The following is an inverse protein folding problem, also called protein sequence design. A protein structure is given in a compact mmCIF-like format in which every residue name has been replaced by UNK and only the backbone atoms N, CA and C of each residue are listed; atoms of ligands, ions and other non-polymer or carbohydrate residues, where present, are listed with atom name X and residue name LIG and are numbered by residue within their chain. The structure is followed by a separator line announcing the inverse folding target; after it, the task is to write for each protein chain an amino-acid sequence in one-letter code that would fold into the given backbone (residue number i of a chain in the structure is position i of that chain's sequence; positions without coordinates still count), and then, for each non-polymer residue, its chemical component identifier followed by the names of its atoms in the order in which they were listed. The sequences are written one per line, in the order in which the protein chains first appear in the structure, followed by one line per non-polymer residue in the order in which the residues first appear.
data_IF_983322958101
#
_entry.id   IF_983322958101
#
_cell.length_a   1.000
_cell.length_b   1.000
_cell.length_c   1.000
_cell.angle_alpha   90.00
_cell.angle_beta   90.00
_cell.angle_gamma   90.00
#
_symmetry.space_group_name_H-M   'P 1'
#
loop_
_entity.id
_entity.type
_entity.pdbx_description
1 polymer ?
#
# COMPACT_ATOMS: atom_id res chain seq x y z
N UNK A 1 -13.51 -11.76 19.77
CA UNK A 1 -12.12 -12.52 18.97
C UNK A 1 -12.14 -11.18 18.09
N UNK A 2 -10.69 -11.09 17.94
CA UNK A 2 -9.88 -10.12 16.70
C UNK A 2 -10.15 -10.39 15.19
N UNK A 3 -11.34 -10.09 14.51
CA UNK A 3 -11.35 -10.59 13.40
C UNK A 3 -9.75 -10.41 12.44
N UNK A 4 -9.87 -11.60 11.77
CA UNK A 4 -8.62 -11.46 10.55
C UNK A 4 -8.79 -11.58 9.43
N UNK A 5 -8.08 -10.90 8.27
CA UNK A 5 -8.33 -11.04 6.94
C UNK A 5 -7.43 -11.55 6.49
N UNK A 6 -7.79 -12.99 5.92
CA UNK A 6 -6.14 -13.55 5.44
C UNK A 6 -6.19 -13.69 3.94
N UNK A 7 -5.13 -12.98 3.36
CA UNK A 7 -4.44 -13.35 2.35
C UNK A 7 -3.79 -13.77 1.44
N UNK A 8 -3.89 -14.12 0.70
CA UNK A 8 -2.67 -14.87 -0.13
C UNK A 8 -2.44 -14.25 -1.88
N UNK A 9 -1.09 -13.74 -1.92
CA UNK A 9 -0.53 -13.48 -2.88
C UNK A 9 0.25 -13.80 -3.54
N UNK A 10 0.21 -14.34 -5.10
CA UNK A 10 0.38 -15.08 -6.02
C UNK A 10 0.70 -14.45 -7.60
N UNK A 11 1.59 -14.61 -8.28
CA UNK A 11 1.65 -14.68 -9.51
C UNK A 11 1.61 -16.52 -10.44
N UNK A 12 0.40 -16.52 -10.86
CA UNK A 12 0.26 -18.19 -11.51
C UNK A 12 0.70 -18.65 -12.54
N UNK A 13 1.59 -17.88 -13.84
CA UNK A 13 1.84 -18.08 -14.72
C UNK A 13 0.51 -18.42 -15.77
N UNK A 14 -0.48 -18.15 -15.68
CA UNK A 14 -1.46 -18.75 -16.49
C UNK A 14 -1.70 -20.71 -16.21
N UNK A 15 -0.91 -21.03 -15.24
CA UNK A 15 -1.25 -22.71 -15.41
C UNK A 15 -2.37 -22.94 -14.81
N UNK A 16 -2.89 -23.97 -15.43
CA UNK A 16 -4.03 -24.40 -14.31
C UNK A 16 -3.80 -25.60 -13.72
N UNK A 17 -2.68 -26.13 -13.13
CA UNK A 17 -2.08 -26.69 -12.03
C UNK A 17 -1.54 -25.81 -11.04
N UNK A 18 -0.87 -24.50 -11.24
CA UNK A 18 -0.72 -23.54 -10.54
C UNK A 18 -2.24 -22.52 -9.72
N UNK A 19 -3.71 -23.10 -10.65
CA UNK A 19 -5.03 -22.25 -10.22
C UNK A 19 -5.29 -23.11 -9.34
N UNK A 20 -5.21 -25.05 -9.52
CA UNK A 20 -5.51 -25.80 -9.03
C UNK A 20 -4.89 -26.03 -7.16
N UNK A 21 -3.64 -25.73 -7.06
CA UNK A 21 -2.93 -25.51 -5.73
C UNK A 21 -3.28 -24.33 -5.22
N UNK A 22 -3.35 -22.74 -5.89
CA UNK A 22 -4.40 -21.65 -5.47
C UNK A 22 -5.71 -21.97 -4.14
N UNK A 23 -6.61 -23.13 -5.03
CA UNK A 23 -7.91 -23.94 -4.64
C UNK A 23 -7.20 -24.43 -3.31
N UNK A 24 -6.02 -25.13 -3.41
CA UNK A 24 -6.04 -26.06 -2.45
C UNK A 24 -5.37 -25.37 -1.38
N UNK A 25 -4.78 -24.73 -1.38
CA UNK A 25 -4.15 -23.65 -0.51
C UNK A 25 -5.14 -22.52 0.59
N UNK A 26 -5.88 -22.34 -0.05
CA UNK A 26 -6.88 -21.26 0.06
C UNK A 26 -8.03 -22.06 0.83
N UNK A 27 -8.13 -23.14 0.29
CA UNK A 27 -9.34 -23.78 1.04
C UNK A 27 -8.56 -24.86 2.46
N UNK A 28 -7.48 -25.20 2.35
CA UNK A 28 -6.44 -25.42 3.53
C UNK A 28 -6.14 -24.38 5.03
N UNK A 29 -5.45 -22.87 4.39
CA UNK A 29 -5.52 -22.29 5.14
C UNK A 29 -6.38 -21.14 5.27
N UNK A 30 -7.85 -21.62 4.85
CA UNK A 30 -9.04 -21.04 5.30
C UNK A 30 -9.00 -18.99 4.47
N UNK A 31 -8.24 -18.98 3.88
CA UNK A 31 -7.74 -17.91 2.63
C UNK A 31 -9.35 -16.93 2.55
N UNK A 32 -9.38 -15.73 2.93
CA UNK A 32 -10.51 -14.84 2.87
C UNK A 32 -10.10 -14.30 0.83
N UNK A 33 -9.10 -13.87 0.88
CA UNK A 33 -9.13 -12.78 -0.37
C UNK A 33 -7.74 -13.35 -0.95
N UNK A 34 -7.62 -13.90 -2.22
CA UNK A 34 -5.85 -14.19 -2.95
C UNK A 34 -5.83 -12.79 -4.48
N UNK A 35 -5.07 -12.59 -4.01
CA UNK A 35 -4.56 -11.25 -5.58
C UNK A 35 -3.50 -11.85 -6.26
N UNK A 36 -3.83 -12.02 -7.33
CA UNK A 36 -3.31 -12.90 -8.16
C UNK A 36 -3.04 -11.71 -9.23
N UNK A 37 -1.89 -12.18 -9.87
CA UNK A 37 -0.98 -11.80 -10.88
C UNK A 37 -0.89 -12.88 -12.21
N UNK A 38 -1.02 -12.99 -13.36
CA UNK A 38 -1.35 -13.96 -14.43
C UNK A 38 -2.42 -14.78 -14.31
N UNK A 39 -3.71 -14.60 -13.86
CA UNK A 39 -4.66 -15.69 -13.68
C UNK A 39 -5.02 -16.29 -14.66
N UNK A 40 -5.18 -17.60 -14.94
CA UNK A 40 -5.43 -18.48 -15.51
C UNK A 40 -7.15 -17.85 -16.39
N UNK A 41 -7.16 -17.46 -17.69
CA UNK A 41 -8.53 -16.61 -17.71
C UNK A 41 -9.70 -17.21 -17.81
N UNK A 42 -9.66 -18.66 -18.71
CA UNK A 42 -10.74 -19.64 -18.58
C UNK A 42 -11.52 -19.65 -17.41
N UNK A 43 -10.78 -20.08 -16.26
CA UNK A 43 -11.16 -20.34 -14.17
C UNK A 43 -11.56 -19.34 -14.10
N UNK A 44 -10.43 -17.93 -14.01
CA UNK A 44 -11.04 -16.66 -13.54
C UNK A 44 -12.30 -16.13 -13.94
N UNK A 45 -12.55 -16.33 -15.37
CA UNK A 45 -14.05 -16.18 -15.65
C UNK A 45 -15.36 -15.97 -14.73
N UNK A 46 -15.06 -16.93 -13.83
CA UNK A 46 -15.99 -16.99 -12.86
C UNK A 46 -16.97 -15.98 -11.61
N UNK A 47 -18.26 -15.94 -11.30
CA UNK A 47 -18.12 -14.72 -10.53
C UNK A 47 -17.60 -14.23 -9.16
N UNK A 48 -16.81 -15.17 -8.49
CA UNK A 48 -15.83 -15.10 -7.71
C UNK A 48 -14.84 -14.19 -7.89
N UNK A 49 -14.76 -14.00 -9.07
CA UNK A 49 -13.51 -13.47 -9.95
C UNK A 49 -13.52 -11.99 -10.03
N UNK A 50 -12.79 -10.59 -9.54
CA UNK A 50 -12.45 -9.79 -9.98
C UNK A 50 -11.33 -9.61 -11.02
N UNK A 51 -11.43 -8.87 -12.62
CA UNK A 51 -10.38 -8.95 -13.28
C UNK A 51 -9.81 -7.40 -13.79
N UNK A 52 -8.70 -7.29 -14.51
CA UNK A 52 -8.38 -6.13 -14.84
C UNK A 52 -8.53 -6.45 -16.13
N UNK A 53 -8.92 -4.81 -17.31
CA UNK A 53 -8.86 -5.08 -18.64
C UNK A 53 -8.33 -6.10 -19.55
N UNK A 54 -6.92 -6.43 -18.90
CA UNK A 54 -5.68 -7.07 -19.97
C UNK A 54 -5.85 -8.34 -19.25
N UNK A 55 -6.65 -9.15 -18.47
CA UNK A 55 -7.17 -9.97 -17.73
C UNK A 55 -5.49 -10.52 -16.90
N UNK A 56 -4.87 -9.42 -16.34
CA UNK A 56 -3.42 -10.01 -15.65
C UNK A 56 -3.07 -9.72 -14.56
N UNK A 57 -4.11 -9.32 -13.93
CA UNK A 57 -4.74 -9.06 -12.83
C UNK A 57 -6.17 -9.83 -12.21
N UNK A 58 -6.27 -10.82 -11.37
CA UNK A 58 -7.11 -10.85 -10.43
C UNK A 58 -6.80 -10.71 -8.90
N UNK A 59 -8.43 -10.62 -8.60
CA UNK A 59 -9.04 -10.67 -7.18
C UNK A 59 -9.85 -12.30 -6.84
N UNK A 60 -9.24 -12.84 -6.75
CA UNK A 60 -10.55 -14.00 -5.95
C UNK A 60 -10.64 -13.72 -4.51
N UNK A 61 -11.98 -13.72 -4.10
CA UNK A 61 -13.17 -13.46 -3.37
C UNK A 61 -13.53 -15.12 -2.50
N UNK A 62 -12.58 -16.06 -2.04
CA UNK A 62 -13.14 -17.22 -1.50
C UNK A 62 -14.09 -17.05 -0.53
N UNK A 63 -13.90 -15.93 0.72
CA UNK A 63 -15.16 -15.89 2.00
C UNK A 63 -15.85 -14.77 1.26
N UNK A 64 -17.48 -15.29 1.37
CA UNK A 64 -18.53 -14.72 0.55
C UNK A 64 -19.17 -13.33 1.81
N UNK A 65 -18.89 -13.34 3.17
CA UNK A 65 -19.00 -12.74 3.79
C UNK A 65 -18.37 -11.56 3.74
N UNK A 66 -17.47 -11.29 3.14
CA UNK A 66 -16.75 -9.89 2.67
C UNK A 66 -17.11 -9.59 1.34
N UNK A 67 -18.18 -8.29 1.93
CA UNK A 67 -18.30 -7.19 1.35
C UNK A 67 -17.86 -6.21 0.88
N UNK A 68 -17.50 -6.81 -0.59
CA UNK A 68 -16.56 -5.98 -1.52
C UNK A 68 -17.85 -4.36 -1.31
N UNK A 69 -17.01 -3.22 -1.20
CA UNK A 69 -18.35 -2.08 -1.55
C UNK A 69 -18.07 -1.78 -2.60
N UNK A 70 -17.19 -1.56 -3.73
CA UNK A 70 -16.40 -1.32 -4.91
C UNK A 70 -15.32 -1.33 -5.45
N UNK A 71 -14.81 -1.63 -6.58
CA UNK A 71 -13.86 -1.76 -7.07
C UNK A 71 -13.25 -1.09 -8.34
N UNK A 72 -12.08 -0.56 -8.20
CA UNK A 72 -11.59 0.17 -9.58
C UNK A 72 -10.54 -0.64 -10.21
N UNK A 73 -10.23 -0.16 -11.36
CA UNK A 73 -9.42 -1.06 -11.99
C UNK A 73 -8.93 -0.29 -12.97
N UNK A 74 -6.98 -0.16 -12.81
CA UNK A 74 -6.53 1.03 -13.93
C UNK A 74 -5.47 -0.05 -14.88
N UNK A 75 -4.41 0.24 -15.35
CA UNK A 75 -3.51 -0.69 -16.15
C UNK A 75 -2.54 -1.07 -15.17
N UNK A 76 -2.46 -2.60 -15.25
CA UNK A 76 -2.32 -3.50 -14.03
C UNK A 76 -1.98 -3.41 -12.82
N UNK A 77 -3.66 -3.04 -12.38
CA UNK A 77 -4.49 -3.05 -11.09
C UNK A 77 -5.53 -2.79 -11.26
N UNK A 78 -5.99 -3.76 -9.94
CA UNK A 78 -7.05 -3.57 -9.38
C UNK A 78 -7.13 -3.08 -7.86
N UNK A 79 -8.06 -2.21 -7.61
CA UNK A 79 -8.49 -1.68 -6.15
C UNK A 79 -9.92 -1.82 -5.82
N UNK A 80 -9.85 -2.71 -4.65
CA UNK A 80 -11.08 -2.83 -3.58
C UNK A 80 -11.48 -2.24 -2.54
N UNK A 81 -12.12 -1.69 -2.73
CA UNK A 81 -12.71 -0.56 -1.34
C UNK A 81 -13.31 -1.78 -0.16
N UNK A 82 -12.49 -1.64 1.05
CA UNK A 82 -13.01 -2.75 2.11
C UNK A 82 -12.92 -2.24 3.08
N UNK A 83 -13.86 -2.02 4.44
CA UNK A 83 -14.07 -1.72 5.47
C UNK A 83 -13.14 -0.30 5.73
N UNK A 84 -13.48 0.59 4.48
CA UNK A 84 -13.17 1.88 4.58
C UNK A 84 -10.86 2.16 4.34
N UNK A 85 -10.50 0.96 4.13
CA UNK A 85 -9.29 0.69 3.23
C UNK A 85 -9.52 0.38 2.32
N UNK A 86 -8.10 0.03 1.37
CA UNK A 86 -8.28 -0.38 0.36
C UNK A 86 -7.30 -1.49 0.15
N UNK A 87 -7.29 -2.49 -1.18
CA UNK A 87 -6.76 -4.02 -1.30
C UNK A 87 -6.64 -3.42 -2.60
N UNK A 88 -5.38 -3.38 -3.11
CA UNK A 88 -4.71 -3.37 -4.54
C UNK A 88 -3.70 -4.87 -5.03
N UNK A 89 -4.40 -5.07 -6.08
CA UNK A 89 -4.10 -6.30 -6.39
C UNK A 89 -3.42 -6.02 -7.61
N UNK A 90 -1.61 -6.14 -8.03
CA UNK A 90 -0.72 -5.37 -9.24
C UNK A 90 -0.25 -6.41 -9.90
N UNK A 91 -0.38 -6.40 -11.28
CA UNK A 91 1.03 -6.94 -12.16
C UNK A 91 1.66 -6.15 -12.93
N UNK A 92 2.89 -5.74 -12.95
CA UNK A 92 3.57 -4.76 -13.90
C UNK A 92 4.39 -5.66 -14.79
N UNK A 93 4.20 -6.67 -15.61
CA UNK A 93 4.54 -7.21 -16.94
C UNK A 93 6.84 -6.71 -16.67
N UNK A 94 7.62 -7.37 -16.88
CA UNK A 94 9.07 -6.75 -16.78
C UNK A 94 9.14 -6.52 -18.42
N UNK A 95 8.68 -6.92 -19.32
CA UNK A 95 8.81 -6.94 -21.13
C UNK A 95 8.26 -5.39 -21.30
N UNK A 96 7.85 -4.54 -20.55
CA UNK A 96 7.31 -3.35 -20.54
C UNK A 96 8.58 -2.35 -20.54
N UNK A 97 8.75 -1.35 -21.30
CA UNK A 97 9.72 -0.38 -21.00
C UNK A 97 9.07 0.52 -19.80
N UNK A 98 10.46 1.34 -19.30
CA UNK A 98 10.63 1.88 -17.85
C UNK A 98 9.32 3.14 -17.90
N UNK A 99 9.17 3.69 -19.20
CA UNK A 99 8.58 4.56 -19.44
C UNK A 99 6.85 4.25 -19.00
N UNK A 100 6.27 3.28 -19.30
CA UNK A 100 5.03 2.83 -19.46
C UNK A 100 5.21 2.21 -17.97
N UNK A 101 5.65 1.18 -17.37
CA UNK A 101 6.20 1.37 -15.88
C UNK A 101 5.57 2.25 -15.39
N UNK A 102 6.49 3.44 -15.37
CA UNK A 102 6.38 4.76 -14.94
C UNK A 102 4.70 5.38 -14.85
N UNK A 103 4.34 5.06 -16.09
CA UNK A 103 2.88 5.71 -15.89
C UNK A 103 1.99 4.95 -15.44
N UNK A 104 2.16 3.67 -15.15
CA UNK A 104 0.94 2.80 -14.93
C UNK A 104 1.30 2.79 -13.14
N UNK A 105 2.17 3.07 -12.60
CA UNK A 105 2.33 3.53 -11.10
C UNK A 105 1.57 4.75 -11.15
N UNK A 106 1.94 6.21 -11.85
CA UNK A 106 1.53 7.29 -11.66
C UNK A 106 -0.19 7.25 -11.40
N UNK A 107 -0.74 6.43 -12.44
CA UNK A 107 -1.89 5.81 -12.73
C UNK A 107 -2.53 5.66 -11.24
N UNK A 108 -1.64 4.49 -10.38
CA UNK A 108 -2.19 3.88 -9.51
C UNK A 108 -1.63 4.72 -8.31
N UNK A 109 -0.97 5.97 -8.23
CA UNK A 109 -0.77 6.79 -7.30
C UNK A 109 -2.02 7.96 -7.59
N UNK A 110 -2.41 8.61 -8.40
CA UNK A 110 -3.49 9.40 -8.83
C UNK A 110 -4.77 8.49 -8.05
N UNK A 111 -5.22 7.35 -7.98
CA UNK A 111 -5.79 6.52 -7.74
C UNK A 111 -6.24 6.11 -5.89
N UNK A 112 -4.90 6.22 -5.36
CA UNK A 112 -4.36 5.97 -4.11
C UNK A 112 -4.87 7.44 -3.59
N UNK A 113 -4.44 8.43 -4.27
CA UNK A 113 -4.10 10.04 -3.74
C UNK A 113 -5.89 10.23 -3.70
N UNK A 114 -6.44 10.02 -4.80
CA UNK A 114 -8.29 10.00 -5.02
C UNK A 114 -9.00 9.41 -3.78
N UNK A 115 -8.81 8.21 -3.83
CA UNK A 115 -9.54 7.40 -2.41
C UNK A 115 -8.88 8.03 -0.86
N UNK A 116 -8.35 8.42 -1.41
CA UNK A 116 -7.30 8.96 0.45
C UNK A 116 -7.42 7.94 1.27
N UNK A 117 -7.67 6.25 1.36
CA UNK A 117 -7.95 5.56 2.21
C UNK A 117 -6.19 5.28 2.38
N UNK A 118 -6.29 4.53 3.71
CA UNK A 118 -4.71 3.42 3.62
C UNK A 118 -5.36 2.34 2.87
N UNK A 119 -4.17 1.89 2.58
CA UNK A 119 -4.18 1.08 1.48
C UNK A 119 -2.84 -0.39 1.95
N UNK A 120 -3.34 -2.06 1.35
CA UNK A 120 -2.32 -3.06 1.11
C UNK A 120 -2.07 -2.85 -0.23
N UNK A 121 -1.10 -2.97 -0.84
CA UNK A 121 -0.33 -3.05 -2.42
C UNK A 121 0.21 -4.07 -2.51
N UNK A 122 -0.18 -4.89 -3.26
CA UNK A 122 0.98 -6.28 -3.41
C UNK A 122 0.56 -7.04 -4.63
N UNK A 123 1.51 -7.42 -5.17
CA UNK A 123 1.63 -8.20 -6.69
C UNK A 123 2.72 -8.60 -6.88
N UNK A 124 3.06 -8.53 -8.56
CA UNK A 124 4.52 -8.53 -9.15
C UNK A 124 4.45 -7.35 -9.92
N UNK A 125 5.79 -6.66 -9.10
CA UNK A 125 5.83 -5.56 -9.52
C UNK A 125 7.31 -5.88 -10.74
N UNK A 126 8.32 -7.16 -10.96
CA UNK A 126 9.04 -7.11 -11.68
C UNK A 126 9.81 -6.31 -11.14
N UNK A 127 10.69 -5.71 -10.08
CA UNK A 127 11.17 -4.56 -9.54
C UNK A 127 12.33 -5.24 -8.35
N UNK A 128 13.18 -4.50 -8.31
CA UNK A 128 14.76 -5.15 -7.33
C UNK A 128 14.97 -3.87 -6.30
N UNK A 129 14.96 -4.24 -5.26
CA UNK A 129 15.68 -3.42 -4.16
C UNK A 129 15.58 -4.50 -2.73
N UNK A 130 17.27 -3.98 -1.91
CA UNK A 130 17.08 -4.26 -1.02
C UNK A 130 16.39 -4.35 -0.07
N UNK A 131 15.29 -3.02 0.02
CA UNK A 131 13.94 -2.98 0.84
C UNK A 131 13.41 -4.07 0.51
N UNK A 132 12.87 -4.75 -0.41
CA UNK A 132 12.39 -6.03 -0.28
C UNK A 132 12.78 -7.41 -0.57
N UNK A 133 13.89 -7.35 -0.11
CA UNK A 133 15.38 -8.80 0.12
C UNK A 133 15.95 -8.80 -1.46
N UNK A 134 15.99 -7.96 -2.43
CA UNK A 134 16.69 -8.16 -3.14
C UNK A 134 18.24 -7.73 -2.95
N UNK A 135 19.23 -8.72 -3.68
CA UNK A 135 20.68 -8.24 -3.72
C UNK A 135 21.09 -6.73 -4.02
N UNK A 136 20.18 -6.37 -5.38
CA UNK A 136 20.49 -5.44 -6.28
C UNK A 136 19.71 -4.47 -6.11
N UNK A 137 19.43 -3.57 -6.80
CA UNK A 137 18.61 -2.12 -6.75
C UNK A 137 18.57 -2.31 -8.31
N UNK A 138 17.54 -1.97 -9.02
CA UNK A 138 17.41 -1.61 -10.71
C UNK A 138 16.41 -0.30 -10.72
N UNK A 139 16.56 0.53 -12.23
CA UNK A 139 15.55 1.74 -11.97
C UNK A 139 14.49 1.69 -12.01
N UNK A 140 13.60 0.15 -11.41
CA UNK A 140 12.62 0.03 -10.79
C UNK A 140 12.24 0.54 -9.90
N UNK A 141 13.25 -0.30 -9.18
CA UNK A 141 13.32 -0.45 -7.83
C UNK A 141 13.30 1.29 -6.94
N UNK A 142 14.37 1.85 -7.69
CA UNK A 142 15.09 3.33 -7.15
C UNK A 142 13.61 3.72 -7.19
N UNK A 143 12.87 4.07 -8.44
CA UNK A 143 11.62 4.54 -8.94
C UNK A 143 10.28 4.22 -7.41
N UNK A 144 10.44 3.05 -7.61
CA UNK A 144 9.43 2.56 -6.33
C UNK A 144 9.59 2.69 -4.98
N UNK A 145 10.78 3.05 -4.18
CA UNK A 145 11.30 3.33 -3.46
C UNK A 145 11.09 4.98 -2.93
N UNK A 146 11.36 5.77 -4.17
CA UNK A 146 10.77 7.40 -4.19
C UNK A 146 9.19 7.38 -4.32
N UNK A 147 8.49 6.29 -4.60
CA UNK A 147 7.28 6.48 -5.04
C UNK A 147 6.28 5.77 -3.43
N UNK A 148 6.92 4.95 -2.86
CA UNK A 148 6.93 4.57 -1.31
C UNK A 148 7.20 5.62 -0.71
N UNK A 149 8.07 6.52 -0.24
CA UNK A 149 8.24 7.36 0.42
C UNK A 149 7.38 8.30 0.32
N UNK A 150 7.04 8.87 -0.95
CA UNK A 150 5.84 9.73 -1.21
C UNK A 150 4.94 9.63 -1.00
N UNK A 151 4.12 8.24 -0.74
CA UNK A 151 2.83 7.47 -0.46
C UNK A 151 2.55 7.28 1.12
N UNK A 152 4.04 7.32 1.75
CA UNK A 152 4.14 6.93 3.20
C UNK A 152 3.56 5.45 3.65
N UNK A 153 4.10 4.37 2.37
CA UNK A 153 4.15 3.21 2.22
C UNK A 153 5.04 2.65 2.81
N UNK A 154 5.17 1.49 3.47
CA UNK A 154 6.18 0.19 4.27
C UNK A 154 6.51 -0.55 3.08
N UNK A 155 7.48 -1.02 2.99
CA UNK A 155 7.35 -2.97 2.16
C UNK A 155 7.51 -3.76 3.23
N UNK A 156 6.46 -4.54 3.50
CA UNK A 156 6.30 -5.92 4.13
C UNK A 156 6.94 -7.01 4.21
N UNK A 157 7.62 -6.88 3.05
CA UNK A 157 8.14 -8.29 3.01
C UNK A 157 9.36 -8.51 3.69
N UNK A 158 9.51 -9.86 4.51
CA UNK A 158 10.16 -10.29 5.33
C UNK A 158 11.33 -11.44 5.40
N UNK A 159 12.16 -11.77 5.48
CA UNK A 159 12.83 -13.15 5.60
C UNK A 159 14.03 -12.64 4.47
N UNK A 160 14.70 -14.25 4.08
CA UNK A 160 15.89 -14.53 2.48
C UNK A 160 15.05 -15.43 2.02
N UNK A 161 13.53 -16.00 1.79
CA UNK A 161 12.85 -16.56 0.61
C UNK A 161 12.50 -16.19 -0.71
N UNK A 162 13.10 -16.39 -1.85
CA UNK A 162 12.91 -15.73 -2.75
C UNK A 162 11.46 -16.06 -3.27
N UNK A 163 10.59 -14.59 -4.27
CA UNK A 163 9.22 -14.93 -4.52
C UNK A 163 9.22 -15.44 -5.94
N UNK A 164 10.41 -15.71 -6.24
CA UNK A 164 10.34 -16.33 -8.07
C UNK A 164 11.91 -17.09 -8.08
N UNK A 165 11.56 -18.28 -8.60
CA UNK A 165 12.88 -19.11 -8.16
C UNK A 165 12.10 -20.02 -9.88
N UNK A 166 13.50 -19.86 -10.32
CA UNK A 166 13.48 -20.88 -11.71
C UNK A 166 14.57 -21.67 -11.94
N UNK A 167 14.93 -22.23 -11.47
CA UNK A 167 16.65 -23.23 -11.34
C UNK A 167 17.40 -22.79 -10.63
N UNK A 168 18.44 -22.55 -11.53
CA UNK A 168 19.66 -21.72 -10.30
C UNK A 168 18.71 -20.09 -10.08
N UNK A 169 18.17 -19.53 -11.30
CA UNK A 169 17.39 -18.02 -10.68
C UNK A 169 16.83 -17.69 -9.73
N UNK A 170 16.82 -17.01 -8.77
CA UNK A 170 16.23 -16.54 -7.94
C UNK A 170 15.96 -15.05 -7.90
N UNK A 171 14.96 -14.55 -7.28
CA UNK A 171 14.50 -13.04 -7.29
C UNK A 171 13.41 -12.64 -6.41
N UNK A 172 13.46 -11.18 -5.99
CA UNK A 172 12.46 -11.29 -4.92
C UNK A 172 11.56 -9.54 -5.69
N UNK A 173 10.55 -10.25 -6.49
CA UNK A 173 9.93 -9.20 -7.61
C UNK A 173 8.11 -9.46 -7.04
N UNK A 174 7.66 -10.11 -6.35
CA UNK A 174 6.33 -9.58 -5.60
C UNK A 174 7.02 -9.03 -4.27
N UNK A 175 5.92 -8.10 -4.69
CA UNK A 175 6.23 -6.71 -3.20
C UNK A 175 4.79 -6.93 -2.47
N UNK A 176 4.91 -6.66 -1.01
CA UNK A 176 3.26 -6.32 -0.24
C UNK A 176 3.95 -5.05 0.11
N UNK A 177 3.14 -3.30 0.08
CA UNK A 177 3.19 -2.57 0.43
C UNK A 177 1.67 -2.55 1.16
N UNK A 178 2.59 -1.81 2.50
CA UNK A 178 1.07 -1.06 3.32
C UNK A 178 1.16 0.30 3.86
N UNK A 179 -0.04 0.98 3.82
CA UNK A 179 -0.03 2.19 4.63
C UNK A 179 0.58 2.34 6.25
N UNK A 180 1.54 2.80 6.33
CA UNK A 180 1.78 2.97 7.90
C UNK A 180 0.86 2.60 9.11
N UNK A 181 -0.69 3.12 8.64
CA UNK A 181 -1.92 2.54 9.91
C UNK A 181 -2.28 0.55 9.46
N UNK A 182 -2.15 0.24 8.56
CA UNK A 182 -2.33 -0.76 8.16
C UNK A 182 -1.25 -2.11 7.94
N UNK A 183 0.12 -1.81 8.15
CA UNK A 183 1.37 -2.18 8.55
C UNK A 183 2.10 -2.96 9.73
N UNK A 184 1.28 -1.96 10.66
CA UNK A 184 0.93 -2.18 12.20
C UNK A 184 0.23 -3.55 12.49
N UNK A 185 -0.95 -3.78 11.55
CA UNK A 185 -1.63 -4.33 11.49
C UNK A 185 -1.16 -5.94 10.93
N UNK A 186 -0.55 -6.02 9.73
CA UNK A 186 0.16 -7.02 9.31
C UNK A 186 0.62 -8.12 10.09
N UNK A 187 0.57 -9.49 10.08
CA UNK A 187 1.20 -10.30 10.69
C UNK A 187 1.43 -11.48 9.70
N UNK A 188 2.19 -12.42 10.16
CA UNK A 188 2.48 -13.58 9.71
C UNK A 188 2.82 -13.81 8.33
N UNK A 189 3.61 -12.58 7.95
CA UNK A 189 3.96 -12.28 6.44
C UNK A 189 5.45 -13.61 6.58
N UNK A 190 4.92 -14.47 5.47
CA UNK A 190 5.90 -15.54 5.18
C UNK A 190 5.47 -15.43 3.21
N UNK A 191 6.91 -15.87 2.79
CA UNK A 191 6.56 -17.10 1.65
C UNK A 191 6.39 -18.66 1.92
N UNK A 192 5.29 -19.04 1.09
CA UNK A 192 4.98 -20.44 1.67
C UNK A 192 5.69 -21.10 1.32
N UNK A 193 6.20 -22.64 1.87
CA UNK A 193 7.40 -23.36 1.24
C UNK A 193 6.77 -24.50 -0.19
N UNK A 194 4.97 -24.44 0.12
CA UNK A 194 4.43 -25.36 -0.80
C UNK A 194 4.90 -25.28 -2.30
N UNK A 195 5.31 -26.95 -2.63
CA UNK A 195 5.32 -27.14 -3.92
C UNK A 195 4.19 -26.31 -4.91
N UNK A 196 4.32 -25.39 -5.59
CA UNK A 196 3.55 -24.76 -6.29
C UNK A 196 4.02 -25.09 -8.02
N UNK A 197 3.03 -25.28 -8.96
CA UNK A 197 3.23 -25.40 -10.34
C UNK A 197 3.21 -24.19 -11.12
N UNK A 198 4.44 -23.17 -10.60
CA UNK A 198 4.12 -22.02 -11.24
C UNK A 198 6.22 -21.46 -10.96
N UNK A 199 6.58 -20.34 -11.58
CA UNK A 199 7.68 -20.23 -10.71
C UNK A 199 8.01 -19.38 -9.58
N UNK A 200 7.10 -18.76 -8.98
CA UNK A 200 6.50 -17.55 -8.16
C UNK A 200 5.84 -18.53 -6.80
N UNK A 201 6.40 -18.46 -5.84
CA UNK A 201 5.94 -18.52 -4.78
C UNK A 201 4.80 -17.93 -3.97
N UNK A 202 4.16 -19.06 -3.47
CA UNK A 202 2.91 -17.93 -2.60
C UNK A 202 3.23 -17.59 -1.92
N UNK A 203 2.50 -16.28 -1.11
CA UNK A 203 3.22 -15.17 -0.30
C UNK A 203 1.79 -15.16 0.21
N UNK A 204 1.80 -15.45 1.96
CA UNK A 204 0.59 -15.69 2.87
C UNK A 204 0.67 -14.54 4.32
N UNK A 205 -0.53 -13.33 4.18
CA UNK A 205 -0.23 -12.30 5.45
C UNK A 205 -1.66 -12.25 6.11
N UNK A 206 -1.41 -11.82 7.44
CA UNK A 206 -2.61 -11.55 7.99
C UNK A 206 -3.11 -9.74 7.97
N UNK A 207 -4.07 -9.34 7.74
CA UNK A 207 -4.42 -8.43 8.23
C UNK A 207 -5.65 -8.25 9.51
N UNK A 208 -5.38 -7.66 11.09
CA UNK A 208 -5.88 -7.91 12.41
C UNK A 208 -6.88 -6.73 11.97
N UNK A 209 -8.50 -7.24 11.64
CA UNK A 209 -9.51 -6.32 11.30
C UNK A 209 -10.38 -5.81 12.68
N UNK A 210 -10.20 -4.47 13.15
CA UNK A 210 -10.71 -3.81 14.11
C UNK A 210 -12.34 -3.64 13.47
N UNK A 211 -13.02 -4.69 14.31
CA UNK A 211 -14.75 -4.01 13.83
C UNK A 211 -15.01 -2.72 14.76
N UNK A 212 -14.27 -1.25 13.61
CA UNK A 212 -15.08 0.12 14.40
C UNK A 212 -16.70 0.11 13.68
N UNK A 213 -17.51 0.20 14.16
CA UNK A 213 -18.98 0.55 14.13
C UNK A 213 -18.11 2.16 13.83
N UNK A 214 -18.40 2.82 12.85
CA UNK A 214 -18.20 3.94 12.07
C UNK A 214 -17.72 5.04 12.98
N UNK A 215 -16.37 4.96 12.77
CA UNK A 215 -15.83 6.23 13.96
C UNK A 215 -15.23 6.98 12.42
N UNK A 216 -15.60 7.98 11.90
CA UNK A 216 -15.75 9.06 11.12
C UNK A 216 -14.27 9.02 11.12
N UNK A 217 -13.40 8.70 10.18
CA UNK A 217 -11.89 8.79 9.73
C UNK A 217 -11.35 10.40 9.89
N UNK A 218 -10.92 10.98 10.83
CA UNK A 218 -10.45 12.21 10.20
C UNK A 218 -9.06 12.13 10.39
N UNK A 219 -9.18 12.12 8.76
CA UNK A 219 -7.61 12.31 8.25
C UNK A 219 -7.06 13.48 8.94
N UNK A 220 -5.27 12.51 9.00
CA UNK A 220 -4.52 13.45 9.69
C UNK A 220 -3.53 13.77 8.72
N UNK A 221 -3.20 14.74 8.26
CA UNK A 221 -2.24 15.31 7.69
C UNK A 221 -0.89 16.20 8.64
N UNK A 222 -0.11 15.10 8.51
CA UNK A 222 1.36 15.64 8.77
C UNK A 222 1.92 16.59 7.48
N UNK A 223 2.27 17.80 8.16
CA UNK A 223 3.12 18.64 7.58
C UNK A 223 4.48 18.63 7.72
N UNK A 224 5.82 19.12 7.34
CA UNK A 224 6.66 19.84 7.86
C UNK A 224 6.86 21.43 7.29
N UNK A 225 6.64 21.83 8.62
CA UNK A 225 6.96 23.54 8.54
C UNK A 225 8.56 23.98 8.23
N UNK A 226 8.86 23.80 6.74
CA UNK A 226 10.23 23.59 5.97
C UNK A 226 11.04 24.82 6.55
N UNK A 227 10.28 26.46 6.57
CA UNK A 227 11.08 27.44 7.06
C UNK A 227 11.38 27.16 8.37
N UNK A 228 10.55 26.52 9.26
CA UNK A 228 11.13 26.67 10.39
C UNK A 228 11.82 25.38 11.14
N UNK A 229 12.11 24.61 9.93
CA UNK A 229 12.56 22.86 9.68
C UNK A 229 14.52 24.00 9.73
N UNK A 230 14.29 24.52 8.43
CA UNK A 230 15.67 25.61 7.37
C UNK A 230 16.12 26.13 9.18
N UNK A 231 15.41 26.96 10.14
CA UNK A 231 15.63 27.95 10.87
C UNK A 231 16.55 27.42 11.94
N UNK A 232 15.40 25.88 12.73
CA UNK A 232 16.50 25.43 13.70
C UNK A 232 17.22 24.52 13.18
N UNK A 233 17.72 23.96 12.21
CA UNK A 233 18.67 23.40 11.52
C UNK A 233 19.74 24.19 11.51
N UNK A 234 19.57 25.48 10.86
CA UNK A 234 20.74 26.38 10.87
C UNK A 234 20.83 26.72 12.78
N UNK A 235 20.39 27.00 13.29
CA UNK A 235 20.28 27.67 14.73
C UNK A 235 21.10 26.57 15.50
N UNK A 236 20.64 25.14 15.62
CA UNK A 236 20.79 23.96 16.57
C UNK A 236 22.46 23.30 15.41
N UNK A 237 22.72 23.02 14.34
CA UNK A 237 23.20 22.82 13.37
C UNK A 237 24.84 23.55 13.19
N UNK A 238 24.18 24.11 12.15
CA UNK A 238 25.31 24.84 11.75
C UNK A 238 25.62 26.26 12.70
N UNK A 239 25.46 26.48 13.72
CA UNK A 239 25.61 27.68 14.79
C UNK A 239 26.35 26.72 15.88
N UNK A 240 26.67 25.51 15.39
CA UNK A 240 27.37 24.79 16.63
C UNK A 240 28.65 24.31 16.12
N UNK A 241 30.06 25.34 17.46
CA UNK A 241 31.47 24.80 16.59
C UNK A 241 31.74 22.91 17.21
N UNK A 242 31.03 22.61 17.63
CA UNK A 242 30.64 20.89 17.92
C UNK A 242 30.86 20.17 17.01
N UNK A 243 32.02 19.10 16.65
CA UNK A 243 31.42 17.55 15.37
C UNK A 243 30.79 17.28 15.94
N UNK A 244 29.79 16.82 15.55
CA UNK A 244 28.66 15.83 16.13
C UNK A 244 28.98 14.63 15.33
N UNK A 245 29.05 13.49 16.25
CA UNK A 245 29.33 12.16 15.71
C UNK A 245 27.87 11.93 14.86
N UNK A 246 28.40 10.67 13.92
CA UNK A 246 26.98 10.60 13.15
C UNK A 246 25.90 10.38 13.62
N UNK A 247 25.88 9.37 14.45
CA UNK A 247 24.70 9.09 15.09
C UNK A 247 23.84 10.23 16.13
N UNK A 248 24.74 10.79 16.27
CA UNK A 248 24.17 11.99 17.38
C UNK A 248 23.62 13.30 16.36
N UNK A 249 24.37 13.59 15.11
CA UNK A 249 24.05 14.18 13.99
C UNK A 249 22.42 13.83 13.73
N UNK A 250 21.97 12.14 13.28
CA UNK A 250 20.67 11.28 13.25
C UNK A 250 19.87 12.03 14.12
N UNK A 251 20.10 11.73 15.49
CA UNK A 251 19.09 11.71 16.21
C UNK A 251 18.79 13.19 16.15
N UNK A 252 19.38 14.23 16.77
CA UNK A 252 19.46 15.77 16.61
C UNK A 252 18.50 16.25 15.14
N UNK A 253 18.47 15.84 13.95
CA UNK A 253 17.72 15.81 13.04
C UNK A 253 16.11 15.57 12.97
N UNK A 254 16.43 14.19 13.68
CA UNK A 254 15.04 13.28 13.88
C UNK A 254 14.51 14.10 14.93
N UNK A 255 14.90 15.15 16.13
CA UNK A 255 14.11 15.59 16.73
C UNK A 255 13.71 17.63 16.45
N UNK A 256 14.73 17.27 15.22
CA UNK A 256 14.17 18.87 15.04
C UNK A 256 13.00 18.24 13.80
N UNK A 257 13.01 17.26 12.98
CA UNK A 257 11.77 16.87 12.20
C UNK A 257 10.50 16.68 13.20
N UNK A 258 10.73 16.12 13.86
CA UNK A 258 9.45 15.70 14.97
C UNK A 258 9.05 17.07 15.79
N UNK A 259 9.54 18.02 15.95
CA UNK A 259 9.63 19.43 16.61
C UNK A 259 8.62 20.40 15.51
N UNK A 260 8.75 20.16 13.82
CA UNK A 260 8.40 21.02 12.80
C UNK A 260 7.28 20.33 12.29
N UNK A 261 7.25 19.29 12.76
CA UNK A 261 5.87 18.41 11.99
C UNK A 261 4.67 19.03 12.67
N UNK A 262 3.65 19.38 11.83
CA UNK A 262 2.30 19.77 12.28
C UNK A 262 1.25 19.39 11.94
N UNK A 263 0.35 18.63 12.47
CA UNK A 263 -0.73 18.30 12.52
C UNK A 263 -1.59 18.84 11.79
N UNK A 264 -2.33 18.35 10.85
CA UNK A 264 -3.87 19.20 10.63
C UNK A 264 -4.59 18.47 10.91
N UNK A 265 -5.87 18.60 11.42
CA UNK A 265 -7.13 17.96 11.61
C UNK A 265 -8.44 18.14 10.26
N UNK A 266 -8.53 17.43 9.29
CA UNK A 266 -9.72 17.79 8.38
C UNK A 266 -10.78 17.79 9.05
N UNK A 267 -11.97 18.48 9.74
CA UNK A 267 -13.29 18.78 10.02
C UNK A 267 -13.83 18.67 8.87
N UNK A 268 -14.60 17.39 9.02
CA UNK A 268 -16.59 17.13 8.25
C UNK A 268 -17.25 18.72 8.64
N UNK A 269 -17.13 19.59 8.01
CA UNK A 269 -18.55 20.62 8.21
C UNK A 269 -19.56 19.77 7.70
N UNK A 270 -20.56 19.90 9.11
CA UNK A 270 -21.89 19.20 9.12
C UNK A 270 -22.47 20.09 7.62
N UNK A 271 -23.24 19.37 6.55
CA UNK A 271 -24.00 19.34 5.56
C UNK A 271 -25.45 20.72 5.78
N UNK A 272 -25.18 21.81 5.80
CA UNK A 272 -26.43 22.70 6.30
C UNK A 272 -27.60 22.07 5.95
N UNK A 273 -28.19 22.10 7.12
CA UNK A 273 -29.56 21.51 6.38
C UNK A 273 -31.16 21.60 5.32
N UNK A 274 -30.41 23.30 4.58
CA UNK A 274 -31.06 23.20 3.74
C UNK A 274 -30.21 23.21 2.29
N UNK A 275 -29.45 22.14 2.01
CA UNK A 275 -28.69 21.62 1.16
C UNK A 275 -29.41 20.70 0.27
N UNK A 276 -30.72 20.51 0.28
CA UNK A 276 -31.31 19.72 -0.57
C UNK A 276 -32.30 20.67 -1.90
N UNK A 277 -31.85 21.20 -2.59
CA UNK A 277 -32.70 21.06 -3.80
C UNK A 277 -31.63 21.46 -5.13
N UNK A 278 -31.51 20.37 -6.32
CA UNK A 278 -31.41 20.64 -7.64
C UNK A 278 -30.95 22.26 -8.18
N UNK A 279 -29.37 22.43 -8.63
CA UNK A 279 -28.77 22.79 -9.57
C UNK A 279 -27.34 23.31 -9.28
N UNK A 280 -26.39 22.45 -9.98
CA UNK A 280 -25.42 23.11 -10.46
C UNK A 280 -23.95 23.67 -9.43
N UNK A 281 -22.65 23.05 -9.96
CA UNK A 281 -21.12 23.69 -9.76
C UNK A 281 -20.33 22.94 -8.63
N UNK A 282 -20.05 22.24 -9.35
CA UNK A 282 -18.99 21.79 -7.36
C UNK A 282 -17.90 22.70 -7.46
N UNK A 283 -18.04 23.00 -6.18
CA UNK A 283 -16.93 23.96 -5.66
C UNK A 283 -17.39 23.39 -4.63
N UNK A 284 -16.32 22.27 -3.89
CA UNK A 284 -15.84 22.19 -2.51
C UNK A 284 -15.07 23.05 -1.65
N UNK A 285 -15.44 24.37 -0.93
CA UNK A 285 -14.51 24.91 -0.36
C UNK A 285 -14.40 24.25 1.06
N UNK A 286 -13.03 23.98 1.12
CA UNK A 286 -11.75 23.57 2.22
C UNK A 286 -11.45 24.60 2.73
N UNK A 287 -11.86 24.58 3.94
CA UNK A 287 -11.09 25.82 5.08
C UNK A 287 -9.93 25.27 6.03
N UNK A 288 -9.00 25.15 5.57
CA UNK A 288 -7.65 24.95 6.29
C UNK A 288 -7.93 25.64 7.62
N UNK A 289 -7.88 24.95 8.97
CA UNK A 289 -7.47 25.51 10.37
C UNK A 289 -6.01 25.11 10.81
N UNK A 290 -5.10 25.94 11.31
CA UNK A 290 -4.15 25.77 12.24
C UNK A 290 -4.21 25.88 13.32
N UNK A 291 -4.27 24.62 14.01
CA UNK A 291 -4.13 24.34 15.02
C UNK A 291 -3.08 24.50 15.72
N UNK A 292 -2.19 25.51 16.03
CA UNK A 292 -0.78 26.01 16.68
C UNK A 292 -1.01 25.83 18.32
N UNK A 293 -0.98 24.42 19.11
CA UNK A 293 -1.07 24.62 20.52
C UNK A 293 0.05 25.41 21.33
N UNK A 294 0.15 26.35 20.59
CA UNK A 294 1.17 27.65 21.67
C UNK A 294 0.23 28.44 21.22
N UNK A 295 -0.64 28.63 21.34
CA UNK A 295 -1.48 30.30 21.45
C UNK A 295 -2.61 30.12 22.37
N UNK A 296 -2.53 29.65 23.68
CA UNK A 296 -3.52 29.35 24.80
C UNK A 296 -2.52 30.08 25.97
N UNK A 297 -2.18 31.09 26.24
CA UNK A 297 -1.50 31.56 27.40
C UNK A 297 -2.08 33.12 27.20
N UNK A 298 -2.46 33.75 28.18
CA UNK A 298 -2.95 35.09 28.95
C UNK A 298 -3.85 35.82 28.34
N UNK A 299 -4.98 36.22 27.97
CA UNK A 299 -5.78 37.44 28.84
C UNK A 299 -5.78 38.12 28.02
#
# INVERSE_FOLDING_TARGET
MDKKLKILQTNLGRGRAAHDMLYAIACERDIDIAIISEPNVKISLSHNYIMDKKRNVAVYIRNKNIGVRSHSVGDGYICIKWQGWCIYSCYFSPNIPFLEFRCHIDEMTDDIKATGLDAVIAGDFNSKSPMWGSPVTDIRGEYLMEWAAELGLNAINVGDTPTFERGASKSYIDITWASESIANRIHGWEVLPDEVFTFHNFIYFEIRTTTHQEVESRRIFRFLDKALFEAKLRSRIVGSEDKFLPDEFINEVSLINNECTVSIYEEKRSVPCWWNDYRYSKTSSYSLYIHNPYFYKNT
#
